data_IF_056683319458
#
_entry.id   IF_056683319458
#
_cell.length_a   1.000
_cell.length_b   1.000
_cell.length_c   1.000
_cell.angle_alpha   90.00
_cell.angle_beta   90.00
_cell.angle_gamma   90.00
#
_symmetry.space_group_name_H-M   'P 1'
#
loop_
_entity.id
_entity.type
_entity.pdbx_description
1 polymer ?
#
# COMPACT_ATOMS: atom_id res chain seq x y z
N UNK A 1 -2.96 7.29 -25.18
CA UNK A 1 -3.87 6.39 -24.34
C UNK A 1 -4.67 7.78 -23.81
N UNK A 2 -6.21 6.68 -23.45
CA UNK A 2 -7.04 7.33 -22.85
C UNK A 2 -6.86 8.20 -21.41
N UNK A 3 -6.72 8.93 -20.73
CA UNK A 3 -6.19 9.36 -19.73
C UNK A 3 -6.35 8.31 -18.43
N UNK A 4 -7.89 7.76 -18.34
CA UNK A 4 -8.56 6.62 -17.73
C UNK A 4 -7.89 5.55 -17.30
N UNK A 5 -7.06 5.23 -19.33
CA UNK A 5 -6.69 3.70 -19.02
C UNK A 5 -5.45 3.86 -18.31
N UNK A 6 -4.57 5.27 -19.11
CA UNK A 6 -3.06 5.20 -18.35
C UNK A 6 -3.22 4.81 -16.49
N UNK A 7 -4.16 5.77 -16.01
CA UNK A 7 -4.30 5.76 -14.54
C UNK A 7 -4.69 4.28 -14.12
N UNK A 8 -5.51 3.59 -14.26
CA UNK A 8 -5.96 2.22 -14.51
C UNK A 8 -4.94 1.03 -14.12
N UNK A 9 -3.74 1.52 -15.56
CA UNK A 9 -2.93 0.46 -15.19
C UNK A 9 -1.69 0.93 -13.96
N UNK A 10 -1.57 2.46 -13.95
CA UNK A 10 -0.65 2.63 -13.14
C UNK A 10 -0.64 2.78 -11.60
N UNK A 11 -2.28 2.59 -11.31
CA UNK A 11 -2.87 2.25 -10.25
C UNK A 11 -2.85 0.74 -10.12
N UNK A 12 -3.23 -0.82 -10.82
CA UNK A 12 -2.96 -1.89 -11.00
C UNK A 12 -1.28 -2.37 -11.11
N UNK A 13 -0.36 -1.48 -10.99
CA UNK A 13 1.20 -2.14 -11.43
C UNK A 13 1.58 -1.42 -9.82
N UNK A 14 0.93 -0.33 -9.34
CA UNK A 14 1.13 0.30 -7.62
C UNK A 14 0.74 -0.54 -6.89
N UNK A 15 -0.55 -1.26 -7.10
CA UNK A 15 -1.25 -2.30 -6.50
C UNK A 15 0.08 -3.51 -6.16
N UNK A 16 -0.12 -3.99 -7.32
CA UNK A 16 1.12 -5.21 -7.70
C UNK A 16 2.68 -5.06 -7.05
N UNK A 17 3.07 -4.10 -6.83
CA UNK A 17 4.07 -3.22 -6.31
C UNK A 17 4.36 -3.47 -4.96
N UNK A 18 2.79 -3.02 -4.11
CA UNK A 18 2.70 -2.98 -2.61
C UNK A 18 2.56 -3.90 -2.16
N UNK A 19 1.82 -5.48 -3.01
CA UNK A 19 1.58 -6.27 -2.59
C UNK A 19 2.78 -6.88 -2.45
N UNK A 20 3.83 -6.89 -3.52
CA UNK A 20 5.48 -7.32 -2.93
C UNK A 20 6.14 -6.91 -1.69
N UNK A 21 5.85 -5.62 -1.62
CA UNK A 21 6.29 -4.96 -0.16
C UNK A 21 5.63 -5.36 0.67
N UNK A 22 4.28 -5.47 0.64
CA UNK A 22 3.70 -5.97 2.06
C UNK A 22 4.00 -7.81 2.33
N UNK A 23 4.56 -8.68 1.35
CA UNK A 23 4.21 -9.79 1.31
C UNK A 23 5.97 -10.02 2.27
N UNK A 24 7.15 -9.18 1.53
CA UNK A 24 8.42 -9.13 1.95
C UNK A 24 8.63 -8.75 3.45
N UNK A 25 7.51 -7.69 3.67
CA UNK A 25 7.32 -7.72 5.11
C UNK A 25 6.70 -8.34 5.99
N UNK A 26 5.76 -9.37 5.55
CA UNK A 26 5.26 -10.38 6.16
C UNK A 26 6.42 -11.11 6.50
N UNK A 27 6.86 -11.76 5.45
CA UNK A 27 7.92 -12.71 5.38
C UNK A 27 9.41 -12.50 6.60
N UNK A 28 9.57 -11.12 6.28
CA UNK A 28 10.62 -10.72 7.60
C UNK A 28 10.27 -10.86 8.79
N UNK A 29 9.23 -10.28 9.05
CA UNK A 29 8.19 -9.91 10.56
C UNK A 29 8.03 -11.68 11.27
N UNK A 30 8.67 -13.00 10.26
CA UNK A 30 7.69 -13.91 10.80
C UNK A 30 6.78 -14.90 10.63
N UNK A 31 5.52 -13.98 9.73
CA UNK A 31 4.88 -14.61 8.76
C UNK A 31 3.28 -13.90 8.97
N UNK A 32 1.99 -14.29 8.10
CA UNK A 32 0.82 -13.78 8.60
C UNK A 32 0.29 -13.82 10.21
N UNK A 33 0.71 -14.62 10.37
CA UNK A 33 0.14 -14.78 12.25
C UNK A 33 0.43 -13.47 13.03
N UNK A 34 2.29 -13.49 13.09
CA UNK A 34 2.58 -12.59 13.82
C UNK A 34 2.14 -11.17 15.01
N UNK A 35 1.38 -10.80 13.05
CA UNK A 35 0.52 -9.29 13.30
C UNK A 35 -0.85 -9.81 12.38
N UNK A 36 -1.14 -10.37 12.79
CA UNK A 36 -2.78 -11.11 11.94
C UNK A 36 -3.46 -9.98 11.90
N UNK A 37 -3.87 -9.09 13.04
CA UNK A 37 -5.12 -8.17 12.74
C UNK A 37 -4.70 -6.93 11.59
N UNK A 38 -2.93 -6.45 11.96
CA UNK A 38 -2.74 -5.70 11.22
C UNK A 38 -2.15 -5.96 9.52
N UNK A 39 -2.15 -7.18 9.76
CA UNK A 39 -1.70 -7.85 8.38
C UNK A 39 -3.33 -8.12 7.55
N UNK A 40 -4.57 -8.46 8.27
CA UNK A 40 -5.79 -8.18 7.81
C UNK A 40 -5.97 -6.97 7.36
N UNK A 41 -5.67 -5.85 8.34
CA UNK A 41 -5.92 -4.52 7.98
C UNK A 41 -5.60 -4.06 6.47
N UNK A 42 -3.83 -4.73 6.21
CA UNK A 42 -3.37 -4.00 5.07
C UNK A 42 -3.73 -4.84 4.10
N UNK A 43 -4.68 -5.93 4.08
CA UNK A 43 -5.00 -7.15 3.06
C UNK A 43 -6.01 -6.27 2.40
N UNK A 44 -7.39 -5.46 3.98
CA UNK A 44 -8.66 -4.83 3.55
C UNK A 44 -8.40 -3.63 2.44
N UNK A 45 -6.89 -2.71 2.58
CA UNK A 45 -6.49 -1.58 2.17
C UNK A 45 -6.61 -2.14 0.71
N UNK A 46 -5.63 -2.91 0.10
CA UNK A 46 -5.49 -3.47 -1.20
C UNK A 46 -6.67 -3.92 -1.79
N UNK A 47 -7.95 -4.71 -1.23
CA UNK A 47 -8.86 -5.28 -1.34
C UNK A 47 -9.52 -3.59 -1.78
N UNK A 48 -9.79 -3.08 -1.17
CA UNK A 48 -10.52 -2.01 -1.12
C UNK A 48 -9.82 -1.04 -2.67
N UNK A 49 -8.38 -0.30 -2.50
CA UNK A 49 -7.80 -0.34 -3.84
C UNK A 49 -8.18 -1.00 -5.18
N UNK A 50 -7.92 -2.20 -4.75
CA UNK A 50 -8.14 -2.97 -6.51
C UNK A 50 -9.77 -2.74 -6.80
N UNK A 51 -10.85 -2.76 -6.18
CA UNK A 51 -11.82 -2.75 -6.04
C UNK A 51 -12.59 -1.07 -6.64
N UNK A 52 -11.96 0.07 -6.14
CA UNK A 52 -11.86 1.56 -6.69
C UNK A 52 -11.18 1.54 -8.22
N UNK A 53 -9.91 1.26 -8.22
CA UNK A 53 -9.37 1.09 -9.18
C UNK A 53 -10.57 0.16 -10.60
N UNK A 54 -10.88 -1.13 -10.28
CA UNK A 54 -11.41 -1.91 -11.30
C UNK A 54 -12.89 -1.47 -11.48
N UNK A 55 -13.66 -1.50 -10.65
CA UNK A 55 -15.24 -1.65 -10.44
C UNK A 55 -15.46 0.19 -10.41
N UNK A 56 -14.70 1.30 -9.93
CA UNK A 56 -15.11 2.25 -9.35
C UNK A 56 -14.82 3.47 -10.29
N UNK A 57 -13.52 2.71 -11.63
CA UNK A 57 -12.92 3.65 -12.59
C UNK A 57 -14.02 4.71 -12.67
N UNK A 58 -13.41 5.75 -13.41
CA UNK A 58 -14.11 6.52 -14.16
C UNK A 58 -14.99 7.95 -13.30
N UNK A 59 -15.69 7.01 -11.53
CA UNK A 59 -16.19 7.74 -10.79
C UNK A 59 -15.38 8.58 -9.61
N UNK A 60 -16.19 9.42 -9.34
CA UNK A 60 -14.90 10.31 -8.32
C UNK A 60 -14.35 9.81 -7.09
N UNK A 61 -15.26 8.85 -6.62
CA UNK A 61 -15.06 8.14 -5.65
C UNK A 61 -14.28 6.93 -5.55
N UNK A 62 -13.97 6.51 -6.76
CA UNK A 62 -12.55 5.57 -7.83
C UNK A 62 -11.16 6.59 -7.55
N UNK A 63 -11.30 8.04 -7.78
CA UNK A 63 -10.70 8.72 -8.34
C UNK A 63 -9.62 9.17 -7.05
N UNK A 64 -10.40 8.88 -6.13
CA UNK A 64 -10.53 9.76 -4.72
C UNK A 64 -9.72 7.97 -4.22
N UNK A 65 -10.18 6.91 -4.33
CA UNK A 65 -9.19 5.60 -3.91
C UNK A 65 -8.00 5.51 -4.18
N UNK A 66 -7.92 5.82 -5.78
CA UNK A 66 -6.63 5.57 -6.67
C UNK A 66 -6.00 6.31 -5.88
N UNK A 67 -6.11 7.53 -5.64
CA UNK A 67 -5.31 8.50 -5.00
C UNK A 67 -5.15 8.50 -3.46
N UNK A 68 -5.69 7.81 -2.97
CA UNK A 68 -5.39 7.90 -1.05
C UNK A 68 -4.08 6.32 -1.37
N UNK A 69 -4.35 5.45 -1.64
CA UNK A 69 -3.73 4.46 -2.18
C UNK A 69 -2.83 4.42 -2.71
N UNK A 70 -2.63 5.79 -3.63
CA UNK A 70 -1.20 5.98 -4.83
C UNK A 70 -0.10 6.58 -3.23
N UNK A 71 -0.93 7.56 -2.69
CA UNK A 71 -0.07 8.18 -1.37
C UNK A 71 -0.03 7.23 -0.06
N UNK A 72 -0.50 6.58 0.18
CA UNK A 72 -0.13 5.54 1.02
C UNK A 72 1.19 4.72 0.38
N UNK A 73 1.16 4.34 -0.76
CA UNK A 73 1.82 3.35 -1.07
C UNK A 73 3.64 4.04 -1.57
N UNK A 74 3.49 5.16 -1.65
CA UNK A 74 4.65 5.77 -1.90
C UNK A 74 4.75 6.98 -0.71
N UNK A 75 4.31 7.01 0.42
CA UNK A 75 4.56 7.15 1.90
C UNK A 75 5.39 5.91 2.65
N UNK A 76 5.33 4.94 1.98
CA UNK A 76 5.74 3.50 3.05
C UNK A 76 7.17 3.52 2.89
N UNK A 77 7.70 3.51 2.25
CA UNK A 77 9.33 3.79 2.33
C UNK A 77 10.20 5.25 2.78
N UNK A 78 8.98 5.85 3.49
CA UNK A 78 9.75 7.14 4.00
C UNK A 78 9.07 7.40 5.31
N UNK A 79 7.60 5.94 5.88
CA UNK A 79 8.04 5.77 6.97
C UNK A 79 8.51 4.81 7.65
N UNK A 80 9.25 4.11 6.69
CA UNK A 80 10.50 2.81 7.35
C UNK A 80 11.50 3.39 7.49
N UNK A 81 11.89 4.24 6.33
CA UNK A 81 13.58 5.22 6.86
C UNK A 81 12.93 5.86 8.53
N UNK A 82 11.84 6.68 8.44
CA UNK A 82 11.68 7.39 9.88
C UNK A 82 11.53 6.15 11.31
N UNK A 83 10.46 5.37 10.69
CA UNK A 83 10.55 4.53 12.03
C UNK A 83 11.99 3.56 12.23
N UNK A 84 12.63 2.94 11.43
CA UNK A 84 14.12 2.86 11.49
C UNK A 84 14.97 3.80 12.07
N UNK A 85 14.88 4.57 11.94
CA UNK A 85 15.86 6.29 12.43
C UNK A 85 15.49 6.73 14.14
N UNK A 86 13.92 6.27 14.35
CA UNK A 86 13.54 6.18 15.90
C UNK A 86 14.01 5.35 16.64
N UNK A 87 14.00 3.93 16.19
CA UNK A 87 14.54 3.07 16.35
C UNK A 87 16.40 2.57 17.19
N UNK A 88 17.47 3.03 15.98
CA UNK A 88 18.36 3.23 16.49
C UNK A 88 18.69 4.84 16.78
N UNK A 89 17.89 5.61 17.22
CA UNK A 89 18.39 6.82 18.59
C UNK A 89 17.82 6.62 19.35
N UNK A 90 16.96 5.71 19.95
CA UNK A 90 16.61 5.01 20.89
C UNK A 90 17.50 3.70 21.49
N UNK A 91 18.40 3.36 20.73
CA UNK A 91 19.01 2.19 20.98
C UNK A 91 20.48 2.92 21.72
N UNK A 92 21.02 3.80 20.99
CA UNK A 92 21.89 4.21 21.65
C UNK A 92 22.33 5.60 22.40
N UNK A 93 20.68 5.71 23.06
CA UNK A 93 20.74 6.89 24.14
C UNK A 93 20.99 5.93 25.55
#
# INVERSE_FOLDING_TARGET
MKHNVMLTIASLLSIVLMTFHFTDDVLREGGMAVRGAWNLIAVLILLVWLYGTLVLAERRSGYIIMLIGSLLGSGMPVLHMILARTVVTNEVA
#
